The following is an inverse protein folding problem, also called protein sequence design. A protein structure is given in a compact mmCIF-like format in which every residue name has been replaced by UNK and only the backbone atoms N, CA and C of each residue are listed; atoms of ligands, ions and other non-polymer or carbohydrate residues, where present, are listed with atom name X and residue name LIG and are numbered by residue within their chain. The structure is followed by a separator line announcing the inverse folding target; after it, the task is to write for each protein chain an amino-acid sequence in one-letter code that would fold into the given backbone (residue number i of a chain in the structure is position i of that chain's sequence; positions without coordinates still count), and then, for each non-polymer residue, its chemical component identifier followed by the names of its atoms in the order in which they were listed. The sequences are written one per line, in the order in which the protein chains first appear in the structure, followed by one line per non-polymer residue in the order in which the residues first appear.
data_IF_539407601809
#
_entry.id   IF_539407601809
#
_cell.length_a   1.000
_cell.length_b   1.000
_cell.length_c   1.000
_cell.angle_alpha   90.00
_cell.angle_beta   90.00
_cell.angle_gamma   90.00
#
_symmetry.space_group_name_H-M   'P 1'
#
loop_
_entity.id
_entity.type
_entity.pdbx_description
1 polymer ?
#
# COMPACT_ATOMS: atom_id res chain seq x y z
N UNK A 1 5.11 -9.35 12.36
CA UNK A 1 5.21 -7.82 11.95
C UNK A 1 4.33 -7.36 11.20
N UNK A 2 4.13 -5.96 11.26
CA UNK A 2 3.32 -5.19 10.92
C UNK A 2 4.28 -4.02 10.29
N UNK A 3 3.95 -3.24 8.99
CA UNK A 3 4.47 -2.63 8.02
C UNK A 3 3.94 -1.41 7.37
N UNK A 4 4.19 -0.29 7.79
CA UNK A 4 2.88 0.53 6.64
C UNK A 4 4.59 1.14 5.65
N UNK A 5 3.84 1.31 4.44
CA UNK A 5 4.47 2.23 3.09
C UNK A 5 4.07 3.24 3.21
N UNK A 6 4.50 4.72 3.21
CA UNK A 6 3.79 6.12 3.37
C UNK A 6 4.34 6.64 2.34
N UNK A 7 3.65 7.61 1.59
CA UNK A 7 3.58 8.55 0.34
C UNK A 7 2.64 9.71 0.16
N UNK A 8 3.04 10.13 -1.10
CA UNK A 8 1.76 11.60 -0.87
C UNK A 8 0.36 10.99 -1.12
N UNK A 9 0.53 10.50 -2.15
CA UNK A 9 -1.19 10.10 -2.89
C UNK A 9 -1.77 9.03 -2.52
N UNK A 10 -0.60 7.80 -2.35
CA UNK A 10 -1.09 6.25 -1.91
C UNK A 10 -2.01 5.81 -2.93
N UNK A 11 -1.41 5.67 -4.32
CA UNK A 11 -2.10 5.59 -5.54
C UNK A 11 -1.33 4.35 -6.30
N UNK A 12 -0.17 4.92 -6.31
CA UNK A 12 0.94 4.20 -7.25
C UNK A 12 2.18 3.39 -6.68
N UNK A 13 3.31 3.95 -6.19
CA UNK A 13 4.20 3.49 -5.62
C UNK A 13 3.97 2.22 -4.43
N UNK A 14 3.51 3.34 -3.50
CA UNK A 14 2.96 2.64 -2.09
C UNK A 14 2.17 1.46 -2.05
N UNK A 15 0.84 1.45 -3.17
CA UNK A 15 0.19 0.89 -3.63
C UNK A 15 0.92 -0.60 -4.06
N UNK A 16 1.63 -0.42 -4.77
CA UNK A 16 2.58 -1.34 -5.69
C UNK A 16 3.51 -2.18 -4.87
N UNK A 17 4.25 -1.36 -3.90
CA UNK A 17 5.06 -1.82 -2.96
C UNK A 17 4.25 -3.02 -1.71
N UNK A 18 2.72 -2.42 -1.35
CA UNK A 18 1.78 -3.01 -0.63
C UNK A 18 1.90 -4.32 -1.11
N UNK A 19 0.97 -4.55 -1.95
CA UNK A 19 1.14 -5.62 -2.97
C UNK A 19 2.16 -6.31 -3.31
N UNK A 20 3.37 -6.12 -3.51
CA UNK A 20 4.62 -6.98 -3.64
C UNK A 20 4.82 -7.29 -2.54
N UNK A 21 4.66 -6.93 -0.85
CA UNK A 21 5.66 -7.12 0.54
C UNK A 21 4.08 -8.33 0.70
N UNK A 22 2.94 -7.95 0.60
CA UNK A 22 1.86 -8.76 0.90
C UNK A 22 1.98 -10.16 0.35
N UNK A 23 2.56 -10.29 -0.81
CA UNK A 23 3.16 -11.60 -1.74
C UNK A 23 3.92 -12.09 -1.22
N UNK A 24 5.10 -11.60 -0.87
CA UNK A 24 6.27 -11.91 -0.56
C UNK A 24 6.32 -12.26 1.09
N UNK A 25 5.76 -11.50 1.88
CA UNK A 25 5.53 -12.09 3.59
C UNK A 25 3.76 -11.92 3.61
N UNK A 26 2.77 -13.30 3.56
CA UNK A 26 1.98 -13.45 3.57
C UNK A 26 1.61 -13.58 5.01
N UNK A 27 2.70 -13.71 5.95
CA UNK A 27 2.17 -13.56 7.37
C UNK A 27 2.49 -12.06 7.66
N UNK A 28 3.01 -11.07 7.54
CA UNK A 28 2.91 -9.77 7.92
C UNK A 28 1.52 -9.42 7.81
N UNK A 29 1.51 -8.27 8.58
CA UNK A 29 0.47 -7.15 8.18
C UNK A 29 0.85 -5.96 7.51
N UNK A 30 0.61 -5.81 6.17
CA UNK A 30 1.27 -4.80 5.04
C UNK A 30 0.04 -3.69 5.27
N UNK A 31 0.49 -2.36 4.86
CA UNK A 31 -0.20 -1.34 4.65
C UNK A 31 0.24 -0.75 4.14
N UNK A 32 -0.31 0.45 3.07
CA UNK A 32 -0.13 1.71 3.12
C UNK A 32 -1.07 2.88 3.48
N UNK A 33 -0.23 3.91 2.78
CA UNK A 33 -1.18 4.92 3.58
C UNK A 33 -0.52 6.37 2.57
N UNK A 34 -1.31 7.53 2.85
CA UNK A 34 -0.33 9.02 2.01
C UNK A 34 -0.83 9.92 3.23
N UNK A 35 -0.40 11.07 3.07
CA UNK A 35 -0.98 12.28 3.28
C UNK A 35 -1.45 13.02 2.91
N UNK A 36 -1.90 12.75 1.17
CA UNK A 36 -2.96 13.32 0.79
C UNK A 36 -3.68 12.21 -0.16
N UNK A 37 -4.27 11.69 0.38
CA UNK A 37 -4.30 10.02 -0.05
C UNK A 37 -5.18 10.80 -1.31
N UNK A 38 -5.51 10.06 -2.64
CA UNK A 38 -6.44 10.30 -3.42
C UNK A 38 -7.90 9.64 -3.48
N UNK A 39 -8.64 9.43 -4.43
CA UNK A 39 -9.84 8.70 -4.22
C UNK A 39 -9.58 7.05 -4.75
N UNK A 40 -8.86 6.84 -5.11
CA UNK A 40 -8.60 5.43 -6.06
C UNK A 40 -7.20 5.14 -6.34
N UNK A 41 -6.96 3.60 -6.13
CA UNK A 41 -5.60 3.60 -6.90
C UNK A 41 -5.20 3.57 -8.70
N UNK A 42 -4.24 4.26 -8.65
CA UNK A 42 -3.55 4.16 -10.64
C UNK A 42 -4.00 3.28 -10.79
N UNK A 43 -5.17 3.35 -12.13
CA UNK A 43 -5.69 1.82 -12.57
C UNK A 43 -4.61 1.63 -13.83
N UNK A 44 -3.31 2.01 -13.91
CA UNK A 44 -2.35 2.06 -14.78
C UNK A 44 -1.40 0.78 -13.89
N UNK A 45 -1.05 1.12 -12.27
CA UNK A 45 -0.22 0.67 -11.31
C UNK A 45 -1.06 -1.14 -11.35
N UNK A 46 -2.61 -0.73 -11.19
CA UNK A 46 -3.36 -2.04 -11.06
C UNK A 46 -3.12 -2.93 -12.17
N UNK A 47 -3.54 -2.49 -13.59
CA UNK A 47 -3.16 -3.37 -14.85
C UNK A 47 -1.77 -4.02 -14.74
N UNK A 48 -0.71 -3.00 -14.34
CA UNK A 48 0.92 -3.68 -14.38
C UNK A 48 0.82 -4.52 -13.29
N UNK A 49 0.53 -4.40 -12.53
CA UNK A 49 0.48 -5.43 -11.46
C UNK A 49 0.05 -6.76 -11.91
N UNK A 50 -0.80 -7.05 -12.39
CA UNK A 50 -1.92 -8.25 -12.93
C UNK A 50 -1.23 -8.40 -13.97
N UNK A 51 -0.24 -7.91 -14.75
CA UNK A 51 0.32 -8.50 -16.01
C UNK A 51 1.37 -9.55 -15.03
N UNK A 52 2.06 -8.64 -13.94
CA UNK A 52 2.89 -9.48 -13.50
C UNK A 52 2.66 -10.61 -12.03
N UNK A 53 0.95 -11.05 -12.34
CA UNK A 53 0.37 -11.80 -11.79
C UNK A 53 0.01 -11.38 -10.00
N UNK A 54 0.05 -10.22 -9.82
CA UNK A 54 -0.52 -9.86 -8.63
C UNK A 54 -1.89 -8.77 -8.60
N UNK A 55 -2.42 -8.76 -8.23
CA UNK A 55 -4.06 -8.61 -7.84
C UNK A 55 -4.13 -7.39 -6.64
N UNK A 56 -3.83 -6.03 -7.02
CA UNK A 56 -3.93 -4.64 -6.42
C UNK A 56 -5.31 -4.63 -6.36
N UNK A 57 -6.69 -4.59 -7.39
CA UNK A 57 -7.56 -3.90 -7.51
C UNK A 57 -8.60 -3.85 -6.20
N UNK A 58 -8.21 -4.61 -5.18
CA UNK A 58 -9.08 -4.30 -4.00
C UNK A 58 -8.24 -3.20 -2.89
N UNK A 59 -7.29 -3.10 -3.63
CA UNK A 59 -6.46 -1.68 -2.28
C UNK A 59 -7.16 -0.98 -2.29
N UNK A 60 -7.19 0.24 -1.80
CA UNK A 60 -7.43 1.48 -1.69
C UNK A 60 -6.61 2.96 -0.99
N UNK A 61 -6.46 4.19 -2.01
CA UNK A 61 -5.24 5.17 -0.70
C UNK A 61 -6.27 5.53 0.62
N UNK A 62 -5.55 5.53 1.47
CA UNK A 62 -5.80 5.65 2.83
C UNK A 62 -4.86 6.80 3.10
N UNK A 63 -5.10 7.24 4.57
CA UNK A 63 -4.50 8.43 5.35
C UNK A 63 -4.13 7.71 6.29
N UNK A 64 -2.87 8.50 6.57
CA UNK A 64 -1.92 8.49 7.18
C UNK A 64 -2.22 8.25 8.38
N UNK A 65 -3.01 9.66 8.64
CA UNK A 65 -3.37 9.87 10.05
C UNK A 65 -4.71 8.93 10.96
N UNK A 66 -5.02 8.37 10.23
CA UNK A 66 -6.00 6.82 10.54
C UNK A 66 -5.29 5.79 11.28
N UNK A 67 -3.82 5.82 11.16
CA UNK A 67 -2.97 4.74 11.61
C UNK A 67 -2.01 5.31 12.44
N UNK A 68 -2.21 6.49 13.12
CA UNK A 68 -1.04 7.35 13.71
C UNK A 68 -0.64 6.24 15.05
N UNK A 69 -2.23 6.24 15.77
CA UNK A 69 -2.04 5.63 17.02
C UNK A 69 -1.44 4.02 16.92
N UNK A 70 -1.65 3.12 15.81
CA UNK A 70 -1.04 1.75 15.88
C UNK A 70 0.14 1.75 15.86
N UNK A 71 0.64 0.26 16.28
CA UNK A 71 2.29 0.28 16.27
C UNK A 71 2.97 -0.61 15.12
N UNK A 72 3.61 -0.09 14.81
CA UNK A 72 4.61 -0.70 13.51
C UNK A 72 5.38 -1.23 13.54
N UNK A 73 5.76 -2.19 13.33
CA UNK A 73 7.63 -2.28 13.25
C UNK A 73 8.28 -1.99 12.29
N UNK A 74 7.89 -1.20 10.87
CA UNK A 74 8.50 -0.29 10.04
C UNK A 74 7.93 0.34 9.55
N UNK A 75 8.17 1.73 9.13
CA UNK A 75 7.53 2.87 8.47
C UNK A 75 8.58 2.91 7.12
N UNK A 76 7.73 3.05 6.16
CA UNK A 76 9.00 3.06 4.89
C UNK A 76 8.37 4.50 4.01
N UNK A 77 9.09 4.79 3.50
CA UNK A 77 8.87 6.40 3.53
C UNK A 77 9.70 6.40 1.49
#
# INVERSE_FOLDING_TARGET
MKIIVICTGNTCRSQIAEGLLKAKYPNFDIYSAGTKPEKIVNQFAVKAMAEEGYDISTQYPKLVSDFIEEPFDYVLT
#
